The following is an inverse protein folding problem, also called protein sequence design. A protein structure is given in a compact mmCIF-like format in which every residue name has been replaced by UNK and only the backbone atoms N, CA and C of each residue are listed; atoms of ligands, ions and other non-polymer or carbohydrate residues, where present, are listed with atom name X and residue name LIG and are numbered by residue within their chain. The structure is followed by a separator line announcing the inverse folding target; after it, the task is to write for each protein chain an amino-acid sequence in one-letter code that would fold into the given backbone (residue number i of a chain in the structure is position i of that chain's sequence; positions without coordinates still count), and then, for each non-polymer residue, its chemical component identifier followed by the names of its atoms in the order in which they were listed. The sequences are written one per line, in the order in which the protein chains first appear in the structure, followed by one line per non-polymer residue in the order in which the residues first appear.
data_IF_319108322862
#
_entry.id   IF_319108322862
#
_cell.length_a   1.000
_cell.length_b   1.000
_cell.length_c   1.000
_cell.angle_alpha   90.00
_cell.angle_beta   90.00
_cell.angle_gamma   90.00
#
_symmetry.space_group_name_H-M   'P 1'
#
loop_
_entity.id
_entity.type
_entity.pdbx_description
1 polymer ?
#
# COMPACT_ATOMS: atom_id res chain seq x y z
N UNK A 1 5.38 59.56 -25.49
CA UNK A 1 4.88 58.37 -25.36
C UNK A 1 5.45 57.33 -24.87
N UNK A 2 5.21 57.22 -23.30
CA UNK A 2 5.37 56.20 -22.25
C UNK A 2 6.21 54.75 -22.68
N UNK A 3 7.47 55.08 -22.19
CA UNK A 3 7.82 54.72 -20.25
C UNK A 3 7.12 53.51 -20.28
N UNK A 4 7.47 52.42 -19.04
CA UNK A 4 8.84 52.69 -18.08
C UNK A 4 9.07 51.15 -17.77
N UNK A 5 9.89 50.62 -17.34
CA UNK A 5 10.80 49.87 -17.26
C UNK A 5 10.08 49.14 -15.55
N UNK A 6 9.78 48.45 -14.91
CA UNK A 6 9.18 48.32 -13.51
C UNK A 6 10.75 46.72 -13.12
N UNK A 7 11.50 46.81 -12.25
CA UNK A 7 12.07 46.17 -11.19
C UNK A 7 11.03 45.55 -10.50
N UNK A 8 10.90 44.15 -10.00
CA UNK A 8 10.34 43.77 -9.04
C UNK A 8 11.13 42.79 -8.42
N UNK A 9 11.72 42.97 -7.06
CA UNK A 9 12.65 42.63 -5.92
C UNK A 9 12.90 41.04 -5.84
N UNK A 10 13.64 40.40 -5.33
CA UNK A 10 14.15 39.10 -4.73
C UNK A 10 13.41 39.18 -3.36
N UNK A 11 12.90 38.53 -3.25
CA UNK A 11 12.29 38.51 -1.50
C UNK A 11 12.93 37.10 -0.82
N UNK A 12 13.97 36.93 -0.02
CA UNK A 12 14.33 35.47 0.77
C UNK A 12 13.35 35.69 2.18
N UNK A 13 13.30 34.38 2.13
CA UNK A 13 12.29 34.07 3.37
C UNK A 13 13.13 33.64 4.53
N UNK A 14 12.90 34.22 5.18
CA UNK A 14 13.41 34.06 6.41
C UNK A 14 13.27 32.44 7.32
N UNK A 15 14.77 31.59 7.67
CA UNK A 15 14.62 30.55 8.55
C UNK A 15 14.62 31.11 10.63
N UNK A 16 13.72 30.43 11.22
CA UNK A 16 13.34 30.48 12.47
C UNK A 16 14.29 29.14 13.38
N UNK A 17 15.11 30.06 14.02
CA UNK A 17 16.43 29.63 14.77
C UNK A 17 15.34 29.95 16.53
N UNK A 18 15.67 28.95 17.33
CA UNK A 18 15.34 28.95 18.50
C UNK A 18 16.32 29.03 19.56
N UNK A 19 17.40 29.74 20.29
CA UNK A 19 18.28 29.60 20.84
C UNK A 19 17.72 29.69 22.36
N UNK A 20 18.23 29.19 23.25
CA UNK A 20 18.01 29.44 24.77
C UNK A 20 19.29 28.86 25.42
N UNK A 21 19.96 29.93 26.20
CA UNK A 21 21.03 30.07 27.46
C UNK A 21 20.36 31.85 27.39
N UNK A 22 20.20 31.86 29.44
CA UNK A 22 20.56 31.31 30.14
C UNK A 22 19.83 32.09 31.40
N UNK A 23 19.63 31.53 32.60
CA UNK A 23 20.40 32.32 33.94
C UNK A 23 20.07 31.48 35.40
N UNK A 24 21.29 31.44 36.37
CA UNK A 24 21.49 30.96 37.41
C UNK A 24 21.72 31.94 38.39
N UNK A 25 21.37 31.48 39.63
CA UNK A 25 20.96 32.32 40.64
C UNK A 25 20.51 31.75 41.88
N UNK A 26 20.46 31.30 42.78
CA UNK A 26 21.59 30.98 44.54
C UNK A 26 20.29 31.64 45.11
N UNK A 27 20.18 30.64 46.62
CA UNK A 27 20.27 31.14 47.63
C UNK A 27 19.22 30.46 48.46
N UNK A 28 20.16 29.25 49.39
CA UNK A 28 19.99 28.61 50.71
C UNK A 28 18.75 28.92 51.69
N UNK A 29 18.93 27.71 52.67
CA UNK A 29 18.14 27.52 54.15
C UNK A 29 16.40 27.18 54.48
N UNK A 30 16.43 25.94 54.57
CA UNK A 30 16.08 25.19 55.93
C UNK A 30 14.74 25.59 56.19
N UNK A 31 13.96 24.47 56.55
CA UNK A 31 13.30 23.91 57.88
C UNK A 31 12.38 22.97 57.42
N UNK A 32 12.80 21.54 57.79
CA UNK A 32 11.77 20.45 57.80
C UNK A 32 10.40 20.28 58.30
N UNK A 33 9.52 20.16 57.70
CA UNK A 33 8.49 19.95 58.30
C UNK A 33 7.53 18.49 57.35
N UNK A 34 7.25 17.79 58.73
CA UNK A 34 6.86 16.19 57.90
C UNK A 34 5.52 16.46 56.94
N UNK A 35 5.09 16.79 56.37
CA UNK A 35 4.21 16.91 55.30
C UNK A 35 4.08 15.27 55.27
N UNK A 36 2.48 14.83 55.60
CA UNK A 36 2.55 13.44 55.07
C UNK A 36 2.12 13.32 53.36
N UNK A 37 3.33 12.80 52.88
CA UNK A 37 3.05 12.69 51.34
C UNK A 37 1.79 11.29 51.25
N UNK A 38 0.84 11.88 51.17
CA UNK A 38 -0.42 11.04 50.75
C UNK A 38 0.38 9.98 49.53
N UNK A 39 1.40 8.94 49.35
CA UNK A 39 1.49 8.31 48.14
C UNK A 39 0.24 8.21 47.17
N UNK A 40 -0.47 9.27 46.44
CA UNK A 40 -0.95 8.75 45.53
C UNK A 40 -0.08 7.94 43.91
N UNK A 41 -0.40 6.37 44.51
CA UNK A 41 0.73 5.39 43.59
C UNK A 41 -0.50 5.74 42.33
N UNK A 42 -0.62 7.11 41.41
CA UNK A 42 -1.02 6.96 39.96
C UNK A 42 -0.26 5.42 39.67
N UNK A 43 -0.64 4.39 39.72
CA UNK A 43 -0.05 3.25 38.44
C UNK A 43 -0.85 3.53 37.46
N UNK A 44 -1.37 4.59 36.98
CA UNK A 44 -1.66 4.81 35.91
C UNK A 44 -0.75 4.39 34.74
N UNK A 45 -0.23 3.76 33.94
CA UNK A 45 0.43 4.08 32.80
C UNK A 45 -0.01 4.92 31.65
N UNK A 46 1.02 5.98 31.63
CA UNK A 46 0.60 6.81 30.28
C UNK A 46 -0.89 6.15 29.67
N UNK A 47 -1.48 7.07 29.92
CA UNK A 47 -2.35 6.84 29.05
C UNK A 47 -2.07 6.24 27.67
N UNK A 48 -2.19 5.36 26.96
CA UNK A 48 -1.63 5.09 25.43
C UNK A 48 -2.42 6.35 24.70
N UNK A 49 -1.44 6.98 23.26
CA UNK A 49 -1.66 8.44 23.01
C UNK A 49 -2.95 7.51 22.25
N UNK A 50 -4.35 8.44 22.23
CA UNK A 50 -5.03 7.70 21.29
C UNK A 50 -5.21 7.98 19.69
N UNK A 51 -4.94 6.66 19.47
CA UNK A 51 -4.32 6.97 17.99
C UNK A 51 -5.53 7.73 16.72
N UNK A 52 -4.76 8.26 15.45
CA UNK A 52 -5.75 9.66 14.75
C UNK A 52 -6.48 9.28 14.41
N UNK A 53 -7.60 9.73 14.37
CA UNK A 53 -8.93 9.77 13.91
C UNK A 53 -8.61 10.10 12.27
N UNK A 54 -8.85 9.66 11.18
CA UNK A 54 -9.18 9.82 9.44
C UNK A 54 -9.79 9.79 9.22
N UNK A 55 -10.21 11.01 8.29
CA UNK A 55 -11.56 11.17 7.55
C UNK A 55 -11.54 10.92 6.29
N UNK A 56 -11.89 9.96 5.51
CA UNK A 56 -11.38 10.27 3.95
C UNK A 56 -13.04 10.34 3.13
N UNK A 57 -12.96 10.35 1.66
CA UNK A 57 -13.86 9.88 0.88
C UNK A 57 -13.37 9.38 -0.11
N UNK A 58 -14.15 8.43 -0.26
CA UNK A 58 -13.62 7.47 -1.54
C UNK A 58 -15.06 6.98 -2.86
N UNK A 59 -14.40 7.29 -4.02
CA UNK A 59 -15.75 7.36 -4.90
C UNK A 59 -15.22 6.25 -5.54
N UNK A 60 -16.45 5.31 -5.52
CA UNK A 60 -16.41 4.22 -6.93
C UNK A 60 -16.82 4.42 -8.05
N UNK A 61 -16.53 4.20 -9.10
CA UNK A 61 -16.66 4.96 -10.09
C UNK A 61 -16.36 4.13 -11.34
N UNK A 62 -17.31 4.06 -12.72
CA UNK A 62 -17.35 3.23 -13.83
C UNK A 62 -15.88 3.88 -14.51
N UNK A 63 -15.06 3.04 -15.24
CA UNK A 63 -14.02 3.53 -15.84
C UNK A 63 -14.32 3.65 -17.50
N UNK A 64 -15.45 3.11 -18.08
CA UNK A 64 -15.35 2.11 -19.14
C UNK A 64 -14.90 1.06 -19.34
N UNK A 65 -15.36 0.18 -20.68
CA UNK A 65 -14.74 -1.56 -21.08
C UNK A 65 -15.21 -1.93 -19.56
N UNK A 66 -16.49 -1.97 -19.13
CA UNK A 66 -17.00 -3.17 -18.00
C UNK A 66 -15.89 -2.53 -16.62
N UNK A 67 -15.06 -1.67 -16.78
CA UNK A 67 -13.94 -1.76 -15.68
C UNK A 67 -14.89 -0.53 -14.65
N UNK A 68 -13.93 -0.69 -13.17
CA UNK A 68 -14.44 0.06 -11.84
C UNK A 68 -13.53 0.03 -10.91
N UNK A 69 -13.69 1.13 -10.65
CA UNK A 69 -12.13 1.76 -9.67
C UNK A 69 -12.34 2.49 -8.06
N UNK A 70 -11.81 2.40 -7.47
CA UNK A 70 -11.74 3.75 -6.45
C UNK A 70 -10.95 4.55 -6.73
N UNK A 71 -11.10 5.81 -6.16
CA UNK A 71 -10.64 7.12 -6.45
C UNK A 71 -10.69 8.03 -4.98
N UNK A 72 -10.24 8.78 -4.94
CA UNK A 72 -10.08 9.44 -3.50
C UNK A 72 -10.89 10.82 -3.97
N UNK A 73 -10.51 11.61 -5.03
CA UNK A 73 -11.18 12.73 -6.11
C UNK A 73 -12.83 12.10 -6.68
N UNK A 74 -13.60 12.97 -7.35
CA UNK A 74 -14.38 12.44 -7.97
C UNK A 74 -13.72 12.09 -9.66
N UNK A 75 -13.53 11.21 -10.62
CA UNK A 75 -13.27 11.27 -11.60
C UNK A 75 -12.02 10.69 -11.58
N UNK A 76 -11.21 10.81 -10.79
CA UNK A 76 -9.90 9.93 -10.54
C UNK A 76 -10.07 8.32 -9.97
N UNK A 77 -10.64 7.73 -9.80
CA UNK A 77 -10.63 6.60 -9.79
C UNK A 77 -9.50 5.42 -10.58
N UNK A 78 -8.82 4.73 -10.30
CA UNK A 78 -7.55 3.87 -10.75
C UNK A 78 -7.96 2.32 -10.48
N UNK A 79 -7.19 1.92 -11.19
CA UNK A 79 -7.18 0.30 -11.05
C UNK A 79 -5.32 0.07 -11.31
N UNK A 80 -5.07 -0.59 -9.96
CA UNK A 80 -5.63 -0.68 -8.47
C UNK A 80 -5.92 0.81 -7.93
N UNK A 81 -7.13 0.80 -6.55
CA UNK A 81 -7.42 1.96 -6.07
C UNK A 81 -6.46 2.74 -5.42
N UNK A 82 -6.81 3.56 -4.65
CA UNK A 82 -5.58 4.79 -3.89
C UNK A 82 -4.50 3.26 -2.66
N UNK A 83 -3.60 3.76 -2.64
CA UNK A 83 -3.05 2.74 -1.24
C UNK A 83 -3.67 3.88 0.09
N UNK A 84 -4.22 3.31 0.62
CA UNK A 84 -4.85 4.09 1.62
C UNK A 84 -3.86 3.30 2.90
N UNK A 85 -3.38 3.88 3.89
CA UNK A 85 -1.84 4.19 4.91
C UNK A 85 -2.69 4.60 6.36
N UNK A 86 -2.26 4.01 7.09
CA UNK A 86 -2.78 4.37 8.56
C UNK A 86 -1.60 3.81 9.65
N UNK A 87 -1.00 3.59 10.63
CA UNK A 87 -0.43 3.47 11.80
C UNK A 87 -1.70 2.53 12.70
N UNK A 88 -0.88 2.03 13.52
CA UNK A 88 -1.11 0.85 15.13
C UNK A 88 -1.82 1.95 15.76
N UNK A 89 -3.10 1.69 15.93
CA UNK A 89 -3.81 2.56 16.96
C UNK A 89 -4.48 3.75 16.29
N UNK A 90 -4.47 3.90 15.29
CA UNK A 90 -5.42 4.80 14.35
C UNK A 90 -6.77 4.01 14.11
N UNK A 91 -7.72 5.03 13.63
CA UNK A 91 -9.28 4.73 12.89
C UNK A 91 -9.23 5.38 11.36
N UNK A 92 -9.64 5.29 10.24
CA UNK A 92 -10.06 5.43 9.15
C UNK A 92 -11.38 5.18 9.09
N UNK A 93 -12.40 5.97 9.10
CA UNK A 93 -13.57 6.46 8.74
C UNK A 93 -13.50 6.98 7.44
N UNK A 94 -14.31 5.97 6.31
CA UNK A 94 -13.76 6.00 4.98
C UNK A 94 -16.08 6.21 4.34
N UNK A 95 -15.97 7.17 4.20
CA UNK A 95 -17.33 8.23 3.53
C UNK A 95 -17.19 7.06 1.91
N UNK A 96 -17.56 6.17 1.48
CA UNK A 96 -17.75 5.62 0.38
C UNK A 96 -19.13 6.25 -0.45
N UNK A 97 -18.70 6.92 -1.23
CA UNK A 97 -19.83 7.47 -2.53
C UNK A 97 -19.90 6.33 -3.76
N UNK A 98 -20.79 5.51 -3.84
CA UNK A 98 -21.14 4.94 -4.86
C UNK A 98 -21.92 5.69 -6.20
N UNK A 99 -21.00 6.40 -7.38
CA UNK A 99 -21.07 6.63 -8.11
C UNK A 99 -21.74 5.68 -9.31
N UNK A 100 -22.24 4.43 -9.38
CA UNK A 100 -22.27 3.25 -10.28
C UNK A 100 -23.52 3.19 -10.30
N UNK A 101 -23.93 2.22 -11.34
CA UNK A 101 -25.15 1.90 -11.83
C UNK A 101 -25.95 0.31 -10.89
N UNK A 102 -24.27 0.20 -10.39
CA UNK A 102 -23.92 -1.57 -9.55
C UNK A 102 -24.36 -1.27 -7.99
N UNK A 103 -24.72 -2.65 -7.60
CA UNK A 103 -24.36 -2.57 -6.12
C UNK A 103 -23.51 -2.77 -5.46
N UNK A 104 -22.45 -2.01 -5.33
CA UNK A 104 -21.48 -2.39 -4.76
C UNK A 104 -20.19 -2.02 -2.86
N UNK A 105 -19.53 -1.82 -2.46
CA UNK A 105 -19.33 -2.07 -1.50
C UNK A 105 -17.79 -1.74 -1.42
N UNK A 106 -16.96 -1.87 0.03
CA UNK A 106 -15.70 -1.65 0.57
C UNK A 106 -15.26 -2.47 1.55
N UNK A 107 -14.58 -3.33 1.25
CA UNK A 107 -14.18 -4.77 2.95
C UNK A 107 -12.73 -4.41 2.77
N UNK A 108 -12.28 -4.44 4.01
CA UNK A 108 -10.82 -4.64 4.22
C UNK A 108 -10.61 -5.77 4.82
N UNK A 109 -9.11 -6.05 4.45
CA UNK A 109 -8.19 -7.30 5.49
C UNK A 109 -7.42 -6.62 6.21
N UNK A 110 -7.41 -7.50 7.13
CA UNK A 110 -6.45 -7.01 8.70
C UNK A 110 -6.67 -6.16 9.89
N UNK A 111 -7.29 -5.13 9.36
CA UNK A 111 -7.90 -3.75 10.39
C UNK A 111 -8.96 -4.74 11.26
N UNK A 112 -9.26 -3.66 12.34
CA UNK A 112 -10.34 -4.29 13.14
C UNK A 112 -11.71 -3.24 12.38
N UNK A 113 -13.13 -3.91 12.64
CA UNK A 113 -14.12 -3.39 12.22
C UNK A 113 -15.14 -4.05 12.41
N UNK A 114 -16.21 -3.59 12.74
CA UNK A 114 -17.29 -4.12 12.95
C UNK A 114 -18.49 -4.36 12.08
N UNK A 115 -19.74 -5.28 12.22
CA UNK A 115 -20.40 -5.84 11.29
C UNK A 115 -20.91 -4.74 10.25
N UNK A 116 -21.12 -3.86 10.46
CA UNK A 116 -22.05 -2.18 9.71
C UNK A 116 -21.15 -1.54 8.57
N UNK A 117 -19.86 -2.14 8.71
CA UNK A 117 -18.38 -1.94 7.93
C UNK A 117 -17.82 -2.68 7.50
N UNK A 118 -18.66 -4.26 7.45
CA UNK A 118 -17.89 -5.21 7.29
C UNK A 118 -18.35 -5.60 5.25
N UNK A 119 -18.80 -4.42 4.61
CA UNK A 119 -18.88 -4.32 3.32
C UNK A 119 -19.56 -5.56 2.47
N UNK A 120 -19.92 -6.69 3.38
CA UNK A 120 -20.96 -7.84 3.09
C UNK A 120 -22.35 -7.62 2.64
N UNK A 121 -23.12 -8.23 1.69
CA UNK A 121 -24.12 -7.72 1.26
C UNK A 121 -25.27 -9.08 2.95
N UNK A 122 -23.96 -9.87 3.29
CA UNK A 122 -25.13 -11.05 4.19
C UNK A 122 -24.91 -9.95 5.79
N UNK A 123 -24.38 -8.61 6.21
CA UNK A 123 -24.39 -8.01 7.28
C UNK A 123 -25.31 -6.49 6.44
N UNK A 124 -25.92 -6.73 5.20
CA UNK A 124 -26.24 -5.85 4.92
C UNK A 124 -25.12 -4.47 4.86
N UNK A 125 -24.09 -4.60 4.81
CA UNK A 125 -23.20 -3.86 4.91
C UNK A 125 -22.60 -2.88 3.04
N UNK A 126 -23.38 -2.63 2.43
CA UNK A 126 -23.14 -2.33 1.08
C UNK A 126 -23.68 -0.82 0.93
N UNK A 127 -23.75 -0.30 -0.26
CA UNK A 127 -24.15 0.80 -1.47
C UNK A 127 -24.88 0.18 -2.04
N UNK A 128 -26.01 0.90 -2.39
CA UNK A 128 -26.85 0.57 -3.75
C UNK A 128 -26.57 2.13 -4.81
N UNK A 129 -26.87 1.92 -6.09
CA UNK A 129 -26.70 3.06 -6.76
C UNK A 129 -26.44 4.28 -6.53
N UNK A 130 -25.74 5.16 -6.45
CA UNK A 130 -25.73 6.46 -6.08
C UNK A 130 -25.87 6.67 -4.21
N UNK A 131 -26.02 5.68 -3.72
CA UNK A 131 -25.31 5.90 -1.98
C UNK A 131 -24.17 5.96 -1.86
N UNK A 132 -24.43 6.37 -0.54
CA UNK A 132 -22.96 7.17 0.20
C UNK A 132 -23.44 6.21 1.87
N UNK A 133 -21.94 5.94 2.11
CA UNK A 133 -21.98 4.91 3.20
C UNK A 133 -20.66 5.19 3.95
N UNK A 134 -20.38 5.31 5.52
CA UNK A 134 -19.37 5.23 6.13
C UNK A 134 -18.52 4.17 6.68
N UNK A 135 -17.37 3.62 6.32
CA UNK A 135 -17.45 2.24 6.75
C UNK A 135 -16.18 2.87 7.91
N UNK A 136 -16.44 2.18 8.87
CA UNK A 136 -14.78 2.63 10.13
C UNK A 136 -14.04 1.26 10.30
N UNK A 137 -12.72 1.48 10.20
CA UNK A 137 -11.77 1.01 10.00
C UNK A 137 -10.75 1.02 11.34
N UNK A 138 -10.57 0.07 12.31
CA UNK A 138 -9.92 0.66 13.28
C UNK A 138 -8.22 -0.32 13.54
N UNK A 139 -7.29 0.06 14.11
CA UNK A 139 -6.19 -0.18 14.01
C UNK A 139 -5.96 -0.50 15.33
N UNK A 140 -5.09 -1.69 15.97
CA UNK A 140 -4.62 -1.95 17.34
C UNK A 140 -2.89 -1.69 17.38
N UNK A 141 -1.87 -1.57 18.31
CA UNK A 141 -1.00 -2.05 18.80
C UNK A 141 -1.18 -3.53 19.34
N UNK A 142 -0.18 -3.72 19.30
CA UNK A 142 0.16 -5.20 19.62
C UNK A 142 -0.14 -4.76 20.78
N UNK A 143 -0.78 -6.02 22.29
CA UNK A 143 -1.13 -6.04 23.44
C UNK A 143 -0.90 -7.53 24.52
N UNK A 144 -0.76 -7.17 25.17
CA UNK A 144 -0.17 -8.33 26.48
C UNK A 144 -1.44 -9.08 26.54
N UNK A 145 -1.34 -10.69 26.19
CA UNK A 145 -2.45 -11.31 26.57
C UNK A 145 -2.33 -12.16 27.70
N UNK A 146 -3.29 -12.85 28.60
CA UNK A 146 -3.32 -13.86 29.61
C UNK A 146 -1.65 -14.51 29.85
N UNK A 147 -1.20 -14.08 31.01
CA UNK A 147 0.50 -14.88 30.86
C UNK A 147 1.54 -14.18 30.22
N UNK A 148 2.10 -14.69 29.76
CA UNK A 148 3.75 -14.17 28.77
C UNK A 148 3.39 -14.43 27.25
N UNK A 149 1.57 -14.09 26.87
CA UNK A 149 1.35 -14.22 25.41
C UNK A 149 0.86 -12.96 25.39
N UNK A 150 1.11 -12.26 23.81
CA UNK A 150 0.81 -11.42 23.04
C UNK A 150 -0.08 -11.44 22.37
N UNK A 151 -1.29 -10.21 21.93
CA UNK A 151 -2.19 -10.29 20.46
C UNK A 151 -1.24 -9.45 19.69
N UNK A 152 -1.21 -10.26 18.64
CA UNK A 152 -0.65 -9.00 17.13
C UNK A 152 -1.05 -8.28 17.47
N UNK A 153 -0.67 -6.59 17.07
CA UNK A 153 -1.14 -5.48 16.37
C UNK A 153 -1.38 -5.72 14.70
N UNK A 154 -2.18 -4.58 14.49
CA UNK A 154 -2.62 -4.81 13.20
C UNK A 154 -1.78 -4.44 12.26
N UNK A 155 -0.67 -3.60 12.31
CA UNK A 155 0.72 -3.65 11.43
C UNK A 155 1.08 -4.80 10.43
N UNK A 156 1.08 -4.33 9.07
CA UNK A 156 0.59 -5.19 7.95
C UNK A 156 0.75 -5.00 6.46
N UNK A 157 0.86 -5.60 5.32
CA UNK A 157 0.29 -5.03 4.42
C UNK A 157 -0.95 -6.09 4.01
N UNK A 158 -2.30 -5.64 3.49
CA UNK A 158 -3.00 -5.83 3.95
C UNK A 158 -3.72 -5.02 2.46
N UNK A 159 -4.88 -5.50 2.13
CA UNK A 159 -5.63 -4.86 0.80
C UNK A 159 -7.23 -4.64 1.14
N UNK A 160 -7.90 -4.01 0.32
CA UNK A 160 -9.43 -3.73 0.59
C UNK A 160 -9.84 -3.62 -0.95
N UNK A 161 -10.82 -4.33 -1.21
CA UNK A 161 -12.02 -4.55 -2.28
C UNK A 161 -13.35 -4.81 -2.44
N UNK A 162 -13.94 -4.56 -3.06
CA UNK A 162 -15.79 -4.87 -3.44
C UNK A 162 -15.72 -6.46 -2.69
N UNK A 163 -17.12 -6.84 -2.15
CA UNK A 163 -17.65 -7.58 -1.41
C UNK A 163 -19.09 -7.99 -1.73
N UNK A 164 -20.02 -6.98 -2.84
CA UNK A 164 -21.00 -6.58 -3.03
C UNK A 164 -21.24 -6.69 -4.50
N UNK A 165 -20.88 -6.51 -5.09
CA UNK A 165 -21.07 -6.36 -7.18
C UNK A 165 -21.14 -8.10 -7.57
N UNK A 166 -22.39 -8.05 -7.94
CA UNK A 166 -22.21 -9.90 -8.69
C UNK A 166 -22.85 -10.35 -8.46
N UNK A 167 -21.93 -11.11 -7.26
CA UNK A 167 -22.20 -11.99 -5.76
C UNK A 167 -22.18 -11.39 -4.64
N UNK A 168 -22.60 -12.19 -3.70
CA UNK A 168 -22.25 -11.72 -2.13
C UNK A 168 -20.80 -12.17 -2.26
N UNK A 169 -20.15 -12.53 -2.60
CA UNK A 169 -18.43 -12.90 -2.61
C UNK A 169 -18.16 -11.36 -3.27
N UNK A 170 -18.34 -10.23 -4.13
CA UNK A 170 -17.93 -9.30 -4.89
C UNK A 170 -17.45 -9.50 -6.04
N UNK A 171 -17.37 -11.02 -6.69
CA UNK A 171 -16.53 -11.51 -7.43
C UNK A 171 -16.59 -10.80 -8.92
N UNK A 172 -17.74 -10.30 -9.00
CA UNK A 172 -17.59 -9.45 -10.25
C UNK A 172 -16.89 -7.82 -9.89
N UNK A 173 -17.20 -7.47 -8.79
CA UNK A 173 -16.42 -5.74 -8.34
C UNK A 173 -14.91 -6.35 -8.60
N UNK A 174 -14.30 -7.47 -7.67
CA UNK A 174 -12.60 -7.53 -7.71
C UNK A 174 -12.24 -8.06 -8.81
N UNK A 175 -13.25 -8.95 -10.03
CA UNK A 175 -12.96 -9.18 -11.53
C UNK A 175 -12.74 -7.65 -12.53
N UNK A 176 -13.46 -6.75 -12.14
CA UNK A 176 -13.77 -5.68 -13.18
C UNK A 176 -12.10 -4.15 -12.35
N UNK A 177 -11.50 -4.55 -11.12
CA UNK A 177 -10.56 -3.33 -10.57
C UNK A 177 -11.11 -3.34 -9.27
N UNK A 178 -12.18 -3.24 -9.07
CA UNK A 178 -12.31 -2.99 -7.09
C UNK A 178 -11.92 -3.45 -6.34
N UNK A 179 -10.62 -3.08 -6.50
CA UNK A 179 -8.99 -3.59 -5.42
C UNK A 179 -8.35 -2.37 -5.18
N UNK A 180 -7.82 -2.43 -4.00
CA UNK A 180 -6.65 -1.27 -3.57
C UNK A 180 -5.52 -1.61 -2.50
N UNK A 181 -4.26 -1.49 -2.39
CA UNK A 181 -3.63 -1.64 -0.64
C UNK A 181 -3.32 -1.20 0.29
N UNK A 182 -4.30 -1.61 1.19
CA UNK A 182 -3.86 -0.48 2.62
C UNK A 182 -2.81 -1.54 3.51
N UNK A 183 -2.02 -0.72 3.80
CA UNK A 183 -0.85 -0.27 4.68
C UNK A 183 -1.31 -0.05 5.97
N UNK A 184 -0.82 -0.55 7.14
CA UNK A 184 -0.94 -0.69 8.49
C UNK A 184 0.58 -0.42 9.24
N UNK A 185 0.67 0.39 9.36
CA UNK A 185 2.38 0.51 9.61
C UNK A 185 2.82 0.49 11.02
N UNK A 186 3.67 -0.04 11.75
CA UNK A 186 4.38 0.13 13.25
C UNK A 186 5.10 1.52 13.25
N UNK A 187 5.11 2.31 14.66
CA UNK A 187 5.55 3.10 14.83
C UNK A 187 7.34 2.37 14.42
N UNK A 188 8.39 3.39 13.97
CA UNK A 188 9.91 2.71 13.62
C UNK A 188 9.75 1.53 12.67
N UNK A 189 8.94 2.06 11.89
CA UNK A 189 8.68 1.11 10.25
C UNK A 189 9.75 2.40 9.58
N UNK A 190 10.66 1.69 8.76
CA UNK A 190 10.95 2.28 7.61
C UNK A 190 10.05 3.14 6.60
N UNK A 191 9.79 4.31 6.30
CA UNK A 191 9.47 4.50 4.62
C UNK A 191 10.03 4.95 3.85
N UNK A 192 8.91 4.12 2.50
CA UNK A 192 10.03 4.10 1.39
C UNK A 192 9.88 5.60 0.49
N UNK A 193 10.71 6.01 -0.42
CA UNK A 193 11.07 6.41 -1.34
C UNK A 193 9.40 6.71 -2.70
N UNK A 194 9.10 5.27 -2.78
CA UNK A 194 8.48 5.16 -4.01
C UNK A 194 7.80 3.67 -3.57
N UNK A 195 6.31 3.90 -4.00
CA UNK A 195 5.21 2.60 -3.60
C UNK A 195 4.66 2.21 -4.48
N UNK A 196 4.54 0.64 -5.09
CA UNK A 196 4.31 0.20 -6.05
C UNK A 196 3.25 -1.10 -5.68
N UNK A 197 2.23 -0.71 -6.74
CA UNK A 197 1.10 -1.84 -6.38
C UNK A 197 0.77 -3.42 -7.42
N UNK A 198 1.24 -4.03 -7.08
CA UNK A 198 1.04 -5.30 -7.97
C UNK A 198 -0.47 -6.18 -7.51
N UNK A 199 -0.74 -6.42 -8.10
CA UNK A 199 -2.47 -7.32 -7.86
C UNK A 199 -2.42 -8.34 -8.97
N UNK A 200 -1.87 -9.68 -9.13
CA UNK A 200 -2.17 -10.74 -9.64
C UNK A 200 -3.66 -11.02 -9.57
N UNK A 201 -4.56 -10.95 -10.70
CA UNK A 201 -5.83 -11.35 -11.06
C UNK A 201 -5.91 -11.95 -12.10
N UNK A 202 -6.60 -13.45 -12.10
CA UNK A 202 -6.68 -14.16 -12.82
C UNK A 202 -5.39 -14.11 -13.47
N UNK A 203 -5.72 -13.71 -14.74
CA UNK A 203 -4.13 -13.85 -15.86
C UNK A 203 -3.91 -12.08 -16.06
N UNK A 204 -4.32 -11.52 -15.37
CA UNK A 204 -3.50 -10.49 -15.73
C UNK A 204 -2.82 -9.72 -14.63
N UNK A 205 -2.52 -8.87 -14.59
CA UNK A 205 -1.57 -7.81 -13.37
C UNK A 205 -2.21 -6.44 -13.36
N UNK A 206 -2.80 -6.41 -12.61
CA UNK A 206 -3.80 -4.56 -12.70
C UNK A 206 -4.94 -4.62 -12.86
N UNK A 207 -5.61 -5.81 -13.39
CA UNK A 207 -6.19 -5.73 -15.09
C UNK A 207 -5.95 -5.28 -16.17
N UNK A 208 -4.25 -6.16 -16.42
CA UNK A 208 -3.58 -5.53 -17.81
C UNK A 208 -2.66 -6.75 -18.03
N UNK A 209 -3.01 -6.97 -19.59
CA UNK A 209 -1.45 -7.93 -19.81
C UNK A 209 -0.51 -7.37 -20.88
N UNK A 210 0.77 -7.89 -20.75
CA UNK A 210 1.44 -7.47 -20.95
C UNK A 210 1.48 -7.74 -23.13
N UNK A 211 1.94 -6.71 -23.56
CA UNK A 211 2.80 -5.36 -22.75
C UNK A 211 2.03 -4.14 -22.37
N UNK A 212 0.99 -4.05 -21.62
CA UNK A 212 0.20 -3.06 -21.33
C UNK A 212 0.35 -3.07 -19.95
N UNK A 213 0.79 -3.65 -18.95
CA UNK A 213 1.34 -3.87 -17.91
C UNK A 213 1.99 -2.75 -17.06
N UNK A 214 2.12 -2.29 -16.01
CA UNK A 214 2.83 -0.92 -15.72
C UNK A 214 4.27 -1.43 -15.99
N UNK A 215 4.78 -0.03 -16.07
CA UNK A 215 6.74 -0.03 -15.99
C UNK A 215 6.52 0.77 -14.71
N UNK A 216 7.10 -0.02 -13.83
CA UNK A 216 7.29 0.50 -12.49
C UNK A 216 8.33 1.21 -12.71
N UNK A 217 9.04 2.81 -11.52
CA UNK A 217 9.92 3.40 -12.03
C UNK A 217 10.76 3.74 -10.57
N UNK A 218 12.07 3.73 -10.51
CA UNK A 218 12.69 3.79 -9.63
C UNK A 218 14.28 4.56 -10.08
N UNK A 219 15.16 5.52 -9.19
CA UNK A 219 16.21 5.92 -9.70
C UNK A 219 17.35 4.72 -8.47
N UNK A 220 18.26 4.47 -8.90
CA UNK A 220 19.36 3.49 -8.15
C UNK A 220 19.25 3.75 -7.06
N UNK A 221 19.49 2.68 -6.42
CA UNK A 221 19.67 3.81 -4.41
C UNK A 221 18.20 3.78 -3.78
N UNK A 222 17.18 4.13 -4.49
CA UNK A 222 15.77 4.94 -4.06
C UNK A 222 15.09 3.45 -2.93
N UNK A 223 14.25 3.85 -1.96
CA UNK A 223 13.84 2.44 -1.06
C UNK A 223 12.69 2.42 -1.93
N UNK A 224 11.94 1.09 -2.11
CA UNK A 224 11.36 1.20 -2.58
C UNK A 224 10.43 -0.18 -2.43
N UNK A 225 9.53 0.61 -2.01
CA UNK A 225 7.87 -0.47 -1.11
C UNK A 225 7.14 -1.00 -2.30
N UNK A 226 7.33 -2.33 -2.25
CA UNK A 226 5.96 -3.61 -3.07
C UNK A 226 5.03 -3.81 -2.68
N UNK A 227 3.62 -3.41 -2.83
CA UNK A 227 2.29 -4.49 -2.17
C UNK A 227 2.10 -5.34 -3.23
N UNK A 228 2.27 -6.88 -3.15
CA UNK A 228 1.37 -7.74 -3.72
C UNK A 228 0.58 -8.33 -3.46
N UNK A 229 -0.57 -8.33 -4.28
CA UNK A 229 -1.67 -8.70 -3.69
C UNK A 229 -2.19 -9.85 -4.64
N UNK A 230 -2.99 -11.08 -4.73
CA UNK A 230 -3.30 -11.72 -4.97
C UNK A 230 -4.91 -11.97 -5.36
N UNK A 231 -5.50 -11.82 -6.32
CA UNK A 231 -7.31 -12.11 -6.77
C UNK A 231 -7.74 -12.87 -7.33
N UNK A 232 -9.01 -13.30 -7.64
CA UNK A 232 -9.48 -14.17 -8.49
C UNK A 232 -9.68 -15.99 -7.96
N UNK A 233 -9.13 -16.45 -9.09
CA UNK A 233 -9.41 -18.32 -9.30
C UNK A 233 -7.98 -18.87 -9.36
N UNK A 234 -7.31 -18.48 -9.55
CA UNK A 234 -5.49 -18.89 -9.94
C UNK A 234 -5.07 -18.72 -8.66
N UNK A 235 -3.88 -19.64 -8.56
CA UNK A 235 -3.09 -19.45 -7.76
C UNK A 235 -1.27 -18.48 -8.53
N UNK A 236 -0.66 -18.19 -7.81
CA UNK A 236 0.27 -17.66 -8.62
C UNK A 236 1.76 -17.86 -7.65
N UNK A 237 2.69 -17.54 -8.68
CA UNK A 237 3.79 -16.87 -7.39
C UNK A 237 4.67 -15.78 -7.90
N UNK A 238 4.69 -14.73 -7.53
CA UNK A 238 5.39 -13.33 -7.61
C UNK A 238 6.92 -13.80 -7.30
N UNK A 239 7.68 -12.95 -8.79
CA UNK A 239 8.81 -13.36 -8.67
C UNK A 239 9.35 -11.77 -9.47
N UNK A 240 10.37 -11.47 -8.49
CA UNK A 240 11.05 -9.96 -8.92
C UNK A 240 12.66 -10.59 -9.53
N UNK A 241 13.09 -9.69 -10.75
CA UNK A 241 14.43 -10.53 -10.85
C UNK A 241 15.37 -9.76 -9.53
N UNK A 242 16.44 -10.06 -10.04
CA UNK A 242 17.93 -9.22 -9.13
C UNK A 242 18.07 -8.89 -8.04
N UNK A 243 16.44 -8.55 -7.35
CA UNK A 243 15.97 -8.21 -6.28
C UNK A 243 15.59 -9.43 -4.99
N UNK A 244 15.78 -9.31 -4.11
CA UNK A 244 15.29 -9.86 -2.76
C UNK A 244 14.92 -9.39 -1.84
N UNK A 245 13.72 -9.73 -1.02
CA UNK A 245 13.34 -9.37 0.58
C UNK A 245 13.77 -10.63 1.17
N UNK A 246 13.17 -10.29 2.78
CA UNK A 246 13.05 -11.66 3.68
C UNK A 246 11.68 -11.70 3.40
N UNK A 247 11.35 -13.32 3.86
CA UNK A 247 10.11 -13.73 3.84
C UNK A 247 9.71 -13.61 5.54
N UNK A 248 9.31 -12.17 5.81
CA UNK A 248 8.72 -11.85 7.10
C UNK A 248 7.51 -10.54 6.76
N UNK A 249 7.34 -9.97 8.02
CA UNK A 249 5.70 -8.56 7.51
C UNK A 249 6.67 -7.38 7.08
N UNK A 250 8.00 -7.28 7.01
CA UNK A 250 8.73 -5.71 6.18
C UNK A 250 9.06 -6.29 5.23
N UNK A 251 9.89 -7.61 4.62
CA UNK A 251 10.64 -7.78 3.75
C UNK A 251 11.42 -7.55 4.27
N UNK A 252 12.32 -7.06 5.50
CA UNK A 252 13.44 -6.56 5.88
C UNK A 252 14.53 -7.44 6.86
N UNK A 253 15.59 -7.93 7.16
CA UNK A 253 15.75 -8.69 8.44
C UNK A 253 15.52 -8.14 9.72
N UNK A 254 14.61 -8.70 11.25
CA UNK A 254 14.59 -7.55 12.11
C UNK A 254 16.08 -7.74 12.96
N UNK A 255 16.73 -8.08 12.40
CA UNK A 255 18.11 -8.52 12.88
C UNK A 255 18.76 -9.27 12.42
N UNK A 256 20.87 -9.51 13.42
CA UNK A 256 21.15 -10.69 12.57
C UNK A 256 20.72 -12.23 13.41
N UNK A 257 19.93 -11.92 14.06
CA UNK A 257 19.41 -13.41 14.52
C UNK A 257 17.76 -13.51 13.68
N UNK A 258 17.18 -13.13 12.99
CA UNK A 258 15.95 -13.20 12.34
C UNK A 258 16.21 -14.53 11.32
N UNK A 259 15.32 -15.71 11.94
CA UNK A 259 15.57 -16.73 10.98
C UNK A 259 14.82 -16.99 9.42
N UNK A 260 14.09 -15.70 9.41
CA UNK A 260 13.07 -15.74 7.85
C UNK A 260 13.82 -15.69 6.92
N UNK A 261 13.91 -16.69 5.94
CA UNK A 261 14.53 -16.53 4.58
C UNK A 261 14.56 -15.16 3.89
N UNK A 262 15.59 -15.71 3.04
CA UNK A 262 15.77 -14.45 1.84
C UNK A 262 15.01 -15.08 0.59
N UNK A 263 14.47 -14.63 -0.20
CA UNK A 263 13.60 -15.02 -1.04
C UNK A 263 13.41 -13.97 -2.25
N UNK A 264 13.22 -14.61 -3.55
CA UNK A 264 12.93 -13.46 -4.48
C UNK A 264 11.54 -14.01 -5.80
N UNK A 265 10.86 -15.16 -4.84
CA UNK A 265 9.90 -15.83 -5.53
C UNK A 265 8.93 -15.93 -4.06
N UNK A 266 7.81 -15.63 -4.58
CA UNK A 266 6.70 -16.16 -3.27
C UNK A 266 5.37 -16.35 -3.78
N UNK A 267 4.76 -17.21 -3.00
CA UNK A 267 3.19 -17.88 -3.39
C UNK A 267 2.48 -16.48 -3.23
N UNK A 268 1.23 -16.76 -4.69
CA UNK A 268 0.60 -15.40 -4.03
C UNK A 268 -1.15 -15.82 -4.73
N UNK A 269 -1.65 -16.32 -3.90
CA UNK A 269 -2.84 -17.24 -4.11
C UNK A 269 -4.31 -15.91 -3.84
N UNK A 270 -5.39 -15.94 -3.80
CA UNK A 270 -6.45 -15.17 -4.08
C UNK A 270 -6.87 -14.92 -2.68
N UNK A 271 -7.53 -13.53 -2.35
CA UNK A 271 -7.02 -13.01 -0.99
C UNK A 271 -6.15 -12.47 0.03
N UNK A 272 -4.94 -13.28 -0.81
CA UNK A 272 -3.56 -13.12 0.08
C UNK A 272 -2.90 -11.65 -0.77
N UNK A 273 -2.21 -11.33 0.43
CA UNK A 273 -1.14 -10.07 -0.04
C UNK A 273 -0.07 -10.02 1.34
N UNK A 274 1.30 -9.60 0.53
CA UNK A 274 2.24 -9.54 1.09
C UNK A 274 2.87 -8.33 1.10
N UNK A 275 3.92 -7.72 1.39
CA UNK A 275 4.74 -6.54 0.83
C UNK A 275 6.36 -6.62 1.59
N UNK A 276 7.11 -5.78 0.57
CA UNK A 276 8.91 -5.55 0.89
C UNK A 276 8.97 -4.39 0.41
N UNK A 277 10.20 -3.99 1.24
CA UNK A 277 10.99 -2.91 0.83
C UNK A 277 12.55 -3.57 -0.10
N UNK A 278 12.46 -2.76 -1.08
CA UNK A 278 13.96 -3.27 -1.34
C UNK A 278 15.23 -2.15 -1.95
N UNK A 279 16.09 -1.78 -2.15
CA UNK A 279 17.06 -0.46 -2.47
C UNK A 279 17.25 -1.10 -3.91
N UNK A 280 16.59 -0.40 -4.66
CA UNK A 280 16.26 -0.56 -6.49
C UNK A 280 18.06 -0.39 -6.85
N UNK A 281 18.49 -1.65 -7.38
CA UNK A 281 19.37 -2.07 -7.88
C UNK A 281 20.57 -2.31 -7.41
N UNK A 282 20.41 -2.64 -5.95
CA UNK A 282 21.45 -3.14 -4.78
C UNK A 282 21.95 -4.59 -5.57
N UNK A 283 22.83 -4.52 -5.66
CA UNK A 283 23.89 -5.64 -6.25
C UNK A 283 24.04 -6.12 -7.60
N UNK A 284 22.68 -5.53 -8.29
CA UNK A 284 22.44 -5.59 -9.60
C UNK A 284 22.93 -4.28 -10.60
N UNK A 285 23.04 -3.19 -10.34
CA UNK A 285 23.07 -2.19 -10.58
C UNK A 285 21.35 -1.64 -11.41
N UNK A 286 21.57 -0.40 -12.52
CA UNK A 286 20.45 -0.16 -13.03
C UNK A 286 20.20 -0.92 -13.93
N UNK A 287 19.17 -0.90 -14.82
CA UNK A 287 18.33 -1.74 -15.43
C UNK A 287 16.72 -2.00 -15.70
N UNK A 288 16.57 -2.51 -16.50
CA UNK A 288 15.00 -3.31 -16.88
C UNK A 288 14.83 -4.46 -16.50
N UNK A 289 14.53 -4.34 -15.18
CA UNK A 289 14.36 -5.70 -14.39
C UNK A 289 12.94 -6.18 -14.79
N UNK A 290 12.72 -7.35 -14.67
CA UNK A 290 11.74 -8.16 -14.80
C UNK A 290 10.60 -8.71 -13.55
N UNK A 291 9.65 -8.10 -13.29
CA UNK A 291 8.43 -8.63 -12.31
C UNK A 291 7.35 -9.33 -13.18
N UNK A 292 7.20 -11.16 -12.75
CA UNK A 292 6.26 -11.57 -13.19
C UNK A 292 5.93 -12.80 -12.52
N UNK A 293 4.62 -13.56 -13.14
CA UNK A 293 4.42 -14.57 -12.33
C UNK A 293 5.75 -15.99 -12.57
N UNK A 294 5.74 -16.69 -12.10
CA UNK A 294 6.45 -17.88 -12.36
C UNK A 294 5.94 -18.97 -12.81
N UNK A 295 4.45 -19.27 -12.70
CA UNK A 295 3.59 -20.21 -13.23
C UNK A 295 3.92 -20.03 -14.85
N UNK A 296 4.74 -21.00 -15.73
CA UNK A 296 5.11 -20.22 -16.85
C UNK A 296 4.11 -20.25 -17.79
N UNK A 297 3.07 -20.85 -17.77
CA UNK A 297 1.55 -20.33 -18.66
C UNK A 297 1.12 -18.96 -18.45
N UNK A 298 1.28 -18.44 -17.26
CA UNK A 298 1.44 -17.51 -16.88
C UNK A 298 1.77 -16.49 -17.22
N UNK A 299 3.41 -16.44 -17.11
CA UNK A 299 3.87 -15.77 -17.77
C UNK A 299 4.18 -15.75 -19.17
N UNK A 300 4.16 -17.07 -20.15
CA UNK A 300 4.02 -16.94 -21.63
C UNK A 300 2.52 -16.24 -22.03
N UNK A 301 1.64 -15.93 -21.07
CA UNK A 301 0.45 -15.34 -21.52
C UNK A 301 0.16 -13.57 -21.02
N UNK A 302 1.40 -13.14 -20.93
CA UNK A 302 1.35 -11.54 -20.21
C UNK A 302 1.38 -11.50 -18.66
N UNK A 303 1.52 -12.34 -18.00
CA UNK A 303 1.60 -11.85 -16.04
C UNK A 303 3.40 -11.23 -16.45
N UNK A 304 3.47 -10.32 -16.94
CA UNK A 304 4.76 -9.83 -16.70
C UNK A 304 4.60 -8.49 -17.01
N UNK A 305 5.54 -7.64 -16.27
CA UNK A 305 5.76 -5.99 -16.64
C UNK A 305 7.45 -6.40 -15.85
N UNK A 306 7.76 -4.89 -16.49
CA UNK A 306 9.11 -4.46 -16.08
C UNK A 306 9.07 -3.32 -14.84
N UNK A 307 10.62 -3.32 -14.10
CA UNK A 307 10.83 -2.39 -13.31
C UNK A 307 12.07 -2.15 -13.62
N UNK A 308 12.23 -0.55 -14.25
CA UNK A 308 13.36 -0.33 -14.05
C UNK A 308 13.79 0.97 -13.50
N UNK A 309 14.90 0.36 -13.14
CA UNK A 309 16.00 1.09 -11.86
C UNK A 309 16.53 2.11 -12.96
N UNK A 310 16.24 3.11 -13.13
CA UNK A 310 17.37 4.57 -13.37
C UNK A 310 18.71 4.58 -12.80
N UNK A 311 19.21 5.36 -13.89
CA UNK A 311 20.86 5.40 -12.80
C UNK A 311 20.09 6.67 -11.96
N UNK A 312 21.03 6.77 -10.80
CA UNK A 312 21.08 7.58 -9.89
C UNK A 312 20.55 8.99 -10.30
N UNK A 313 20.96 9.71 -11.51
CA UNK A 313 20.61 10.61 -11.73
C UNK A 313 19.17 10.81 -12.75
N UNK A 314 18.65 9.80 -12.58
CA UNK A 314 17.17 9.57 -13.05
C UNK A 314 17.41 9.41 -14.71
N UNK A 315 18.44 9.56 -15.33
CA UNK A 315 18.85 9.09 -16.66
C UNK A 315 18.90 7.56 -16.73
N UNK A 316 18.35 7.28 -18.24
CA UNK A 316 18.56 5.91 -19.15
C UNK A 316 19.49 5.27 -18.96
N UNK A 317 19.55 3.74 -18.25
CA UNK A 317 20.80 3.03 -18.23
C UNK A 317 21.08 2.49 -19.50
N UNK A 318 22.08 2.21 -20.07
CA UNK A 318 22.50 1.58 -21.28
C UNK A 318 21.62 0.14 -21.29
N UNK A 319 21.28 0.17 -22.65
CA UNK A 319 20.22 -1.40 -22.86
C UNK A 319 19.18 -1.22 -22.48
N UNK A 320 18.32 -0.25 -21.34
CA UNK A 320 16.99 -0.57 -21.00
C UNK A 320 15.98 -0.17 -21.43
N UNK A 321 16.13 1.23 -22.18
CA UNK A 321 15.22 1.29 -23.54
C UNK A 321 15.65 0.15 -24.39
N UNK A 322 15.88 -0.34 -24.86
CA UNK A 322 16.02 -1.31 -26.13
C UNK A 322 15.25 -3.10 -25.15
N UNK A 323 15.49 -3.21 -23.96
CA UNK A 323 14.52 -3.63 -22.91
C UNK A 323 13.73 -3.72 -22.72
N UNK A 324 12.76 -2.51 -22.92
CA UNK A 324 11.35 -1.75 -22.57
C UNK A 324 10.95 -2.00 -24.16
N UNK A 325 12.05 -1.82 -25.18
CA UNK A 325 11.29 -2.04 -26.47
C UNK A 325 11.34 -3.52 -27.24
N UNK A 326 11.85 -3.96 -26.77
CA UNK A 326 12.04 -6.01 -26.76
C UNK A 326 10.54 -6.55 -26.19
N UNK A 327 10.17 -5.37 -24.70
CA UNK A 327 9.01 -6.25 -24.28
C UNK A 327 7.94 -5.76 -24.78
N UNK A 328 7.84 -4.35 -25.16
CA UNK A 328 7.03 -3.63 -26.35
C UNK A 328 6.32 -4.03 -27.46
N UNK A 329 7.80 -5.09 -28.14
CA UNK A 329 7.15 -5.72 -29.43
C UNK A 329 7.25 -7.13 -28.97
N UNK A 330 7.00 -7.76 -27.54
CA UNK A 330 6.63 -8.90 -27.70
C UNK A 330 5.02 -9.39 -27.87
N UNK A 331 4.39 -10.11 -29.04
CA UNK A 331 3.41 -10.23 -28.87
C UNK A 331 2.86 -11.35 -28.01
N UNK A 332 2.13 -11.55 -26.95
CA UNK A 332 1.59 -12.83 -25.87
C UNK A 332 0.85 -13.69 -26.85
N UNK A 333 1.28 -14.75 -27.62
CA UNK A 333 -0.10 -15.53 -28.39
C UNK A 333 -0.88 -16.05 -27.22
N UNK A 334 -2.24 -15.00 -27.85
CA UNK A 334 -3.10 -16.16 -27.57
C UNK A 334 -2.97 -17.90 -28.04
N UNK A 335 -2.97 -18.86 -27.39
CA UNK A 335 -2.91 -20.06 -28.16
C UNK A 335 -4.15 -20.19 -28.77
N UNK A 336 -4.28 -20.19 -30.21
CA UNK A 336 -5.47 -20.58 -31.03
C UNK A 336 -5.37 -21.94 -31.34
N UNK A 337 -5.96 -22.62 -30.15
CA UNK A 337 -6.19 -23.73 -30.53
C UNK A 337 -6.99 -24.08 -31.36
N UNK A 338 -7.02 -24.19 -32.46
CA UNK A 338 -7.43 -24.65 -33.90
C UNK A 338 -7.51 -25.70 -34.07
N UNK A 339 -8.17 -26.88 -34.17
CA UNK A 339 -8.36 -27.85 -34.64
C UNK A 339 -7.77 -29.22 -34.84
N UNK A 340 -7.98 -30.29 -34.00
CA UNK A 340 -8.06 -31.46 -34.44
C UNK A 340 -9.03 -32.15 -34.45
N UNK A 341 -9.83 -32.24 -35.88
CA UNK A 341 -10.68 -33.40 -36.26
C UNK A 341 -9.53 -34.13 -36.65
N UNK A 342 -9.83 -35.14 -36.05
CA UNK A 342 -9.48 -36.92 -36.15
C UNK A 342 -10.22 -37.78 -35.68
#
# INVERSE_FOLDING_TARGET
MDDNVDNVEKRTGRRWAFSRRSLVGVGALGLAVPTLTAAVTSNGAPARAAGAVRRITVYAEALGDNRYGYGLERGKATIPGPILEMYEGDTLEITLVNTTDQRLSIHPHGVDYSTDSDGSPFNGSFNGPGETRTYTWRSHEMTAAAGRRFMPGSAGYWHYHDHAMGTEHGTAGVLRGLYGALIVRRRGDILPDRQFVAVLHDTTINNLIAPHTPIFEANLGERVEWVAIGHGNLYHTFHLHAHRWVDNRTGMLEGPNDPSPSIDNKDLGPGSSFGFQVLAGEGGGPGAWMYHCHVQSHSDTGMAGVFLVRNADGSMPPGAQEAIDRFKGHIHSQSDHGGHTG
#
